data_IF_902552995290
#
_entry.id   IF_902552995290
#
_cell.length_a   1.000
_cell.length_b   1.000
_cell.length_c   1.000
_cell.angle_alpha   90.00
_cell.angle_beta   90.00
_cell.angle_gamma   90.00
#
_symmetry.space_group_name_H-M   'P 1'
#
loop_
_entity.id
_entity.type
_entity.pdbx_description
1 polymer ?
#
# COMPACT_ATOMS: atom_id res chain seq x y z
N UNK A 1 -5.10 20.17 1.58
CA UNK A 1 -6.07 19.33 2.58
C UNK A 1 -4.72 18.78 2.93
N UNK A 2 -4.52 17.98 4.55
CA UNK A 2 -3.40 17.51 4.75
C UNK A 2 -3.45 16.34 5.17
N UNK A 3 -3.17 15.28 4.86
CA UNK A 3 -2.67 13.71 5.53
C UNK A 3 -1.27 13.44 5.74
N UNK A 4 -1.59 12.65 7.35
CA UNK A 4 -0.30 12.33 7.99
C UNK A 4 -0.37 10.76 8.31
N UNK A 5 0.95 10.29 8.18
CA UNK A 5 0.97 9.09 8.86
C UNK A 5 2.53 9.30 9.67
N UNK A 6 2.31 7.97 10.40
CA UNK A 6 4.13 8.16 11.28
C UNK A 6 4.93 7.46 11.23
N UNK A 7 5.82 6.56 11.29
CA UNK A 7 6.37 5.39 11.29
C UNK A 7 7.57 6.06 12.52
N UNK A 8 8.07 4.88 13.08
CA UNK A 8 8.79 5.05 14.35
C UNK A 8 10.31 3.70 13.96
N UNK A 9 11.08 4.00 14.01
CA UNK A 9 12.69 2.97 14.05
C UNK A 9 12.92 2.70 14.98
N UNK A 10 13.52 1.71 15.43
CA UNK A 10 14.59 0.94 16.28
C UNK A 10 15.21 0.18 16.49
N UNK A 11 16.43 0.34 16.93
CA UNK A 11 17.87 -0.77 16.30
C UNK A 11 18.68 -0.46 14.65
N UNK A 12 19.09 -1.21 14.49
CA UNK A 12 19.91 -1.66 13.64
C UNK A 12 18.97 -1.96 11.78
N UNK A 13 19.50 -2.37 10.91
CA UNK A 13 18.09 -2.72 10.06
C UNK A 13 18.06 -3.92 10.33
N UNK A 14 18.54 -4.73 10.40
CA UNK A 14 18.37 -6.20 10.02
C UNK A 14 17.75 -6.84 11.41
N UNK A 15 18.23 -6.09 12.35
CA UNK A 15 17.71 -7.07 14.01
C UNK A 15 16.29 -5.39 14.28
N UNK A 16 16.23 -4.48 13.72
CA UNK A 16 15.57 -3.47 14.10
C UNK A 16 14.24 -3.92 13.87
N UNK A 17 13.62 -3.21 14.34
CA UNK A 17 11.58 -2.98 13.94
C UNK A 17 10.97 -1.73 14.79
N UNK A 18 10.22 -1.64 13.70
CA UNK A 18 8.96 -0.39 13.71
C UNK A 18 7.81 -0.49 13.75
N UNK A 19 7.01 0.89 14.39
CA UNK A 19 6.00 0.59 13.99
C UNK A 19 5.02 1.67 13.48
N UNK A 20 3.73 1.57 12.88
CA UNK A 20 3.26 2.33 11.47
C UNK A 20 2.30 2.77 12.44
N UNK A 21 1.68 4.28 12.28
CA UNK A 21 0.24 4.66 12.45
C UNK A 21 -0.12 5.78 11.75
N UNK A 22 -1.22 5.63 11.02
CA UNK A 22 -2.13 6.80 10.31
C UNK A 22 -2.80 7.66 10.90
N UNK A 23 -3.23 8.78 10.56
CA UNK A 23 -4.47 9.85 11.25
C UNK A 23 -5.45 8.94 11.30
N UNK A 24 -6.33 8.28 10.72
CA UNK A 24 -7.22 7.94 10.80
C UNK A 24 -7.29 6.65 11.62
N UNK A 25 -6.00 5.90 12.09
CA UNK A 25 -6.14 5.40 13.26
C UNK A 25 -6.61 3.60 12.20
N UNK A 26 -6.58 3.90 11.24
CA UNK A 26 -6.69 2.48 10.13
C UNK A 26 -4.62 1.42 10.52
N UNK A 27 -4.16 2.35 10.94
CA UNK A 27 -3.00 1.92 11.60
C UNK A 27 -2.73 1.98 12.68
N UNK A 28 -2.69 1.57 13.63
CA UNK A 28 -2.04 2.00 15.12
C UNK A 28 -0.75 1.16 15.60
N UNK A 29 0.43 1.54 15.93
CA UNK A 29 1.15 0.84 15.90
C UNK A 29 1.76 -0.62 15.55
N UNK A 30 1.30 -0.42 13.49
CA UNK A 30 1.25 -1.87 13.67
C UNK A 30 2.84 -1.84 13.05
N UNK A 31 3.34 -3.27 13.58
CA UNK A 31 4.28 -3.94 13.59
C UNK A 31 5.32 -4.13 12.08
N UNK A 32 6.35 -3.40 11.90
CA UNK A 32 7.28 -3.85 10.81
C UNK A 32 8.67 -4.30 10.87
N UNK A 33 9.39 -4.22 9.98
CA UNK A 33 10.51 -4.96 10.19
C UNK A 33 11.09 -5.76 8.57
N UNK A 34 12.58 -5.43 8.77
CA UNK A 34 13.38 -5.54 7.39
C UNK A 34 12.75 -7.29 7.37
N UNK A 35 12.72 -8.60 8.28
CA UNK A 35 12.53 -9.39 8.02
C UNK A 35 11.28 -9.47 7.16
N UNK A 36 10.25 -8.54 7.86
CA UNK A 36 8.82 -8.43 7.10
C UNK A 36 9.10 -7.70 5.78
N UNK A 37 9.70 -7.37 5.21
CA UNK A 37 9.74 -6.34 4.21
C UNK A 37 10.77 -7.64 2.89
N UNK A 38 11.50 -7.82 3.14
CA UNK A 38 12.68 -8.38 2.52
C UNK A 38 13.00 -9.87 2.46
N UNK A 39 12.42 -10.55 4.12
CA UNK A 39 13.05 -12.34 4.36
C UNK A 39 11.76 -13.18 4.40
N UNK A 40 10.31 -12.15 4.18
CA UNK A 40 9.40 -13.26 3.86
C UNK A 40 8.76 -12.80 2.41
N UNK A 41 9.49 -13.48 1.58
CA UNK A 41 8.66 -13.39 -0.18
C UNK A 41 7.78 -13.30 -0.17
N UNK A 42 6.65 -14.05 0.52
CA UNK A 42 5.07 -13.83 0.38
C UNK A 42 4.66 -12.57 0.75
N UNK A 43 5.34 -12.07 1.80
CA UNK A 43 4.53 -10.35 2.07
C UNK A 43 3.86 -10.37 3.57
N UNK A 44 3.53 -11.64 3.85
CA UNK A 44 2.39 -11.51 4.61
C UNK A 44 2.57 -11.85 6.05
N UNK A 45 3.96 -11.85 6.23
CA UNK A 45 4.11 -12.18 7.80
C UNK A 45 4.12 -10.89 8.33
N UNK A 46 3.81 -9.49 7.95
CA UNK A 46 3.37 -8.36 8.44
C UNK A 46 3.23 -6.90 7.42
N UNK A 47 2.79 -5.94 8.11
CA UNK A 47 2.72 -5.00 6.86
C UNK A 47 4.14 -4.11 6.30
N UNK A 48 4.27 -3.78 5.22
CA UNK A 48 5.00 -3.50 4.19
C UNK A 48 5.04 -2.05 3.73
N UNK A 49 5.94 -1.07 3.42
CA UNK A 49 5.91 0.26 2.76
C UNK A 49 4.99 -0.13 1.55
N UNK A 50 5.59 -1.37 0.30
CA UNK A 50 5.17 -1.64 -0.50
C UNK A 50 3.58 -2.08 -0.72
N UNK A 51 3.30 -2.74 0.48
CA UNK A 51 1.64 -2.80 0.10
C UNK A 51 0.96 -1.90 0.33
N UNK A 52 1.42 -0.56 1.24
CA UNK A 52 0.33 0.35 1.48
C UNK A 52 0.27 1.24 0.33
N UNK A 53 1.33 1.39 -0.69
CA UNK A 53 1.54 1.63 -1.17
C UNK A 53 0.35 1.60 -2.74
N UNK A 54 0.51 0.18 -2.71
CA UNK A 54 -0.26 -0.83 -3.60
C UNK A 54 -2.20 -0.35 -2.85
N UNK A 55 -2.24 -0.61 -2.08
CA UNK A 55 -3.60 -0.16 -1.39
C UNK A 55 -3.79 1.65 -1.64
N UNK A 56 -3.16 2.35 -1.56
CA UNK A 56 -3.27 3.80 -1.87
C UNK A 56 -3.46 3.85 -3.62
N UNK A 57 -2.53 3.34 -4.65
CA UNK A 57 -2.85 3.05 -5.67
C UNK A 57 -4.08 2.66 -6.22
N UNK A 58 -4.55 1.49 -6.07
CA UNK A 58 -5.70 0.97 -6.05
C UNK A 58 -6.96 1.50 -5.93
N UNK A 59 -7.00 1.58 -4.53
CA UNK A 59 -8.10 2.56 -3.97
C UNK A 59 -8.18 4.18 -4.96
N UNK A 60 -7.25 4.73 -4.85
CA UNK A 60 -7.39 5.96 -5.88
C UNK A 60 -7.59 5.61 -7.33
N UNK A 61 -7.39 4.32 -7.97
CA UNK A 61 -7.78 4.20 -8.71
C UNK A 61 -9.08 3.70 -9.35
N UNK A 62 -9.75 3.00 -8.39
CA UNK A 62 -11.04 2.59 -8.62
C UNK A 62 -11.91 3.74 -8.13
N UNK A 63 -11.81 5.01 -7.52
CA UNK A 63 -12.27 5.80 -7.00
C UNK A 63 -12.90 6.65 -8.64
N UNK A 64 -11.47 7.11 -9.10
CA UNK A 64 -11.37 7.94 -9.89
C UNK A 64 -12.20 7.31 -11.31
N UNK A 65 -11.75 5.99 -11.42
CA UNK A 65 -12.28 4.63 -12.66
C UNK A 65 -13.95 5.19 -12.33
N UNK A 66 -14.60 5.31 -11.25
CA UNK A 66 -16.03 5.21 -10.54
C UNK A 66 -16.40 6.59 -10.83
N UNK A 67 -15.35 7.56 -10.50
CA UNK A 67 -16.14 9.04 -11.02
C UNK A 67 -16.66 9.19 -12.74
N UNK A 68 -15.20 8.84 -13.47
CA UNK A 68 -15.93 9.08 -14.79
C UNK A 68 -16.62 8.31 -15.36
N UNK A 69 -16.94 6.86 -15.15
CA UNK A 69 -18.14 6.07 -15.85
C UNK A 69 -19.24 6.42 -15.45
N UNK A 70 -19.39 7.52 -14.21
CA UNK A 70 -20.90 7.92 -13.74
C UNK A 70 -20.88 9.38 -14.67
N UNK A 71 -20.02 9.85 -14.70
CA UNK A 71 -19.84 10.77 -15.68
C UNK A 71 -20.76 10.80 -17.11
N UNK A 72 -20.40 9.89 -17.70
CA UNK A 72 -20.86 9.27 -19.04
C UNK A 72 -22.05 8.47 -18.65
N UNK A 73 -22.87 8.51 -17.54
CA UNK A 73 -24.06 7.84 -17.56
C UNK A 73 -23.96 6.70 -17.92
N UNK A 74 -22.63 5.53 -17.28
CA UNK A 74 -22.66 4.17 -17.04
C UNK A 74 -22.17 4.05 -15.85
N UNK A 75 -22.80 4.29 -14.28
CA UNK A 75 -22.26 3.95 -13.39
C UNK A 75 -22.05 2.55 -12.87
N UNK A 76 -20.33 2.35 -12.68
CA UNK A 76 -20.03 1.45 -12.14
C UNK A 76 -20.55 0.75 -11.25
N UNK A 77 -21.56 -0.96 -11.25
CA UNK A 77 -21.72 -1.29 -9.94
C UNK A 77 -21.05 -1.84 -8.95
N UNK A 78 -19.65 -2.37 -9.26
CA UNK A 78 -18.49 -3.02 -8.99
C UNK A 78 -17.08 -2.47 -9.53
N UNK A 79 -15.97 -2.20 -8.75
CA UNK A 79 -14.86 -2.08 -9.14
C UNK A 79 -13.83 -2.55 -8.16
N UNK A 80 -13.39 -4.34 -8.74
CA UNK A 80 -12.31 -4.40 -7.85
C UNK A 80 -10.63 -4.52 -8.81
N UNK A 81 -10.20 -3.10 -8.34
CA UNK A 81 -8.82 -2.77 -8.30
C UNK A 81 -7.95 -3.64 -8.07
N UNK A 82 -6.96 -4.10 -8.20
CA UNK A 82 -5.61 -4.63 -7.84
C UNK A 82 -4.17 -3.77 -8.18
N UNK A 83 -3.77 -3.60 -6.90
CA UNK A 83 -2.40 -2.69 -7.77
C UNK A 83 -1.19 -4.02 -7.32
N UNK A 84 0.23 -4.06 -8.12
CA UNK A 84 1.27 -4.47 -7.69
C UNK A 84 2.10 -3.95 -7.38
N UNK A 85 2.74 -3.86 -6.63
CA UNK A 85 3.98 -2.83 -6.26
C UNK A 85 5.05 -3.78 -6.58
N UNK A 86 6.34 -3.40 -7.32
CA UNK A 86 7.59 -3.88 -7.71
C UNK A 86 8.56 -3.34 -6.91
N UNK A 87 9.14 -3.88 -6.03
CA UNK A 87 10.42 -3.65 -5.48
C UNK A 87 11.88 -4.00 -5.84
N UNK A 88 12.78 -3.40 -6.41
CA UNK A 88 14.05 -3.91 -6.38
C UNK A 88 15.11 -3.74 -5.78
N UNK A 89 15.68 -4.63 -4.66
CA UNK A 89 16.50 -4.05 -3.71
C UNK A 89 17.88 -3.81 -4.19
N UNK A 90 18.02 -2.66 -3.46
CA UNK A 90 19.24 -1.55 -3.73
C UNK A 90 18.64 -0.46 -5.21
N UNK A 91 17.63 -1.00 -5.38
CA UNK A 91 17.45 -0.08 -6.55
C UNK A 91 15.93 0.98 -6.20
N UNK A 92 14.92 0.54 -5.74
CA UNK A 92 13.32 1.04 -4.97
C UNK A 92 12.55 0.39 -5.69
N UNK A 93 11.53 1.25 -5.85
CA UNK A 93 10.12 1.03 -6.00
C UNK A 93 10.18 0.98 -7.70
N UNK A 94 10.49 0.05 -8.53
CA UNK A 94 10.22 0.37 -10.19
C UNK A 94 9.56 0.29 -10.55
N UNK A 95 7.84 -0.33 -10.08
CA UNK A 95 6.56 -0.58 -10.96
C UNK A 95 5.63 -0.49 -10.26
N UNK A 96 4.54 0.12 -10.09
CA UNK A 96 2.99 -0.17 -10.20
C UNK A 96 2.37 -0.95 -11.04
N UNK A 97 1.48 -2.26 -11.36
CA UNK A 97 0.65 -2.62 -12.08
C UNK A 97 -0.29 -2.49 -11.86
N UNK A 98 -1.73 -2.33 -12.45
CA UNK A 98 -2.67 -2.12 -12.01
C UNK A 98 -3.45 -3.29 -13.11
N UNK A 99 -4.35 -4.12 -11.88
CA UNK A 99 -5.47 -4.87 -12.99
C UNK A 99 -7.02 -4.93 -12.02
N UNK A 100 -8.13 -4.65 -13.36
CA UNK A 100 -9.44 -4.31 -12.76
C UNK A 100 -10.19 -5.57 -13.21
N UNK A 101 -10.80 -5.93 -12.17
CA UNK A 101 -12.27 -6.51 -12.46
C UNK A 101 -13.85 -5.87 -12.47
N UNK A 102 -14.46 -5.44 -13.59
CA UNK A 102 -15.60 -4.88 -12.95
C UNK A 102 -16.95 -4.75 -14.02
#
# INVERSE_FOLDING_TARGET
MDRTANAVWKGNLKEGNGTLDTQSGALKGTPYSFKMRFEDESGKSGTNPEELIAAAHAGCFAMQLSHVLAENGTPATELDAKAVVTLVPGTGITGSALTLVG
#
